data_IF_436173457606
#
_entry.id   IF_436173457606
#
_cell.length_a   1.000
_cell.length_b   1.000
_cell.length_c   1.000
_cell.angle_alpha   90.00
_cell.angle_beta   90.00
_cell.angle_gamma   90.00
#
_symmetry.space_group_name_H-M   'P 1'
#
loop_
_entity.id
_entity.type
_entity.pdbx_description
1 polymer ?
#
# COMPACT_ATOMS: atom_id res chain seq x y z
N UNK A 1 -19.86 -3.75 1.35
CA UNK A 1 -20.20 -2.40 1.43
C UNK A 1 -19.51 -1.57 2.03
N UNK A 2 -18.75 -0.61 1.84
CA UNK A 2 -17.33 -0.30 2.48
C UNK A 2 -17.94 0.90 3.78
N UNK A 3 -19.91 1.40 3.16
CA UNK A 3 -20.35 2.31 4.25
C UNK A 3 -20.70 1.41 5.60
N UNK A 4 -20.30 0.20 6.02
CA UNK A 4 -20.66 -0.46 7.10
C UNK A 4 -19.60 -0.18 8.26
N UNK A 5 -18.60 0.41 7.59
CA UNK A 5 -17.37 0.84 8.95
C UNK A 5 -17.29 2.56 8.86
N UNK A 6 -17.94 2.95 8.54
CA UNK A 6 -17.59 4.68 8.45
C UNK A 6 -16.40 5.41 8.04
N UNK A 7 -15.70 4.47 7.00
CA UNK A 7 -14.47 5.32 6.45
C UNK A 7 -15.07 6.61 6.10
N UNK A 8 -14.33 7.84 6.52
CA UNK A 8 -14.10 8.89 5.83
C UNK A 8 -12.72 9.50 5.42
N UNK A 9 -11.71 8.78 5.34
CA UNK A 9 -10.73 9.00 4.43
C UNK A 9 -9.99 7.08 4.02
N UNK A 10 -9.27 7.22 2.79
CA UNK A 10 -8.94 6.32 1.82
C UNK A 10 -7.55 6.94 1.57
N UNK A 11 -6.61 6.39 1.48
CA UNK A 11 -5.28 6.44 0.43
C UNK A 11 -4.50 5.03 0.39
N UNK A 12 -4.17 4.87 -1.00
CA UNK A 12 -3.65 3.58 -1.25
C UNK A 12 -2.39 3.97 -2.06
N UNK A 13 -1.40 3.42 -2.39
CA UNK A 13 -0.45 2.72 -3.29
C UNK A 13 -0.26 1.26 -3.73
N UNK A 14 0.10 0.93 -5.37
CA UNK A 14 0.21 -0.11 -5.69
C UNK A 14 1.60 -0.73 -5.54
N UNK A 15 1.57 -1.97 -5.00
CA UNK A 15 2.85 -2.78 -5.16
C UNK A 15 2.96 -3.11 -6.23
N UNK A 16 4.21 -2.84 -7.35
CA UNK A 16 4.45 -2.96 -8.50
C UNK A 16 5.79 -3.34 -8.46
N UNK A 17 5.79 -4.44 -8.89
CA UNK A 17 7.07 -5.51 -8.27
C UNK A 17 8.44 -4.61 -9.70
N UNK A 18 9.78 -4.97 -10.56
CA UNK A 18 10.30 -4.60 -11.49
C UNK A 18 10.05 -5.53 -12.46
N UNK A 19 9.10 -5.93 -12.54
CA UNK A 19 8.21 -6.55 -14.02
C UNK A 19 6.82 -5.52 -14.62
N UNK A 20 6.75 -4.85 -13.52
CA UNK A 20 5.58 -3.86 -13.68
C UNK A 20 4.49 -5.12 -13.24
N UNK A 21 4.44 -6.05 -12.60
CA UNK A 21 3.19 -6.29 -12.52
C UNK A 21 3.08 -6.00 -10.90
N UNK A 22 1.26 -5.71 -10.69
CA UNK A 22 0.47 -5.15 -9.41
C UNK A 22 0.50 -6.46 -8.61
N UNK A 23 1.51 -6.82 -7.62
CA UNK A 23 0.94 -7.53 -6.29
C UNK A 23 -0.04 -7.45 -5.51
N UNK A 24 -0.39 -6.59 -5.44
CA UNK A 24 -1.25 -5.82 -4.60
C UNK A 24 -1.59 -4.12 -4.09
N UNK A 25 -1.78 -3.74 -3.07
CA UNK A 25 -1.89 -2.54 -2.53
C UNK A 25 -1.75 -1.82 -1.04
N UNK A 26 -1.01 -1.33 -0.72
CA UNK A 26 -0.74 -0.80 0.87
C UNK A 26 -1.93 0.22 0.88
N UNK A 27 -2.58 -0.02 2.07
CA UNK A 27 -3.81 0.96 2.38
C UNK A 27 -3.84 1.54 3.60
N UNK A 28 -4.30 2.57 3.37
CA UNK A 28 -4.46 3.44 4.79
C UNK A 28 -5.96 3.92 4.96
N UNK A 29 -6.97 3.40 5.89
CA UNK A 29 -8.28 4.19 6.13
C UNK A 29 -8.63 4.55 7.36
N UNK A 30 -8.76 5.65 7.70
CA UNK A 30 -9.47 6.16 8.80
C UNK A 30 -11.27 6.40 8.49
N UNK A 31 -11.73 6.51 10.00
CA UNK A 31 -12.99 7.24 10.18
C UNK A 31 -13.27 8.66 10.29
N UNK A 32 -12.26 9.14 10.36
CA UNK A 32 -12.15 10.69 10.60
C UNK A 32 -11.59 11.36 8.95
N UNK A 33 -12.26 12.63 9.00
CA UNK A 33 -11.34 12.89 7.84
C UNK A 33 -9.59 13.78 7.94
N UNK A 34 -9.12 12.97 6.98
CA UNK A 34 -7.67 13.48 7.13
C UNK A 34 -7.02 14.18 5.41
N UNK A 35 -6.32 15.52 6.06
CA UNK A 35 -5.77 15.70 5.31
C UNK A 35 -4.22 15.63 5.05
N UNK A 36 -3.95 14.42 4.61
CA UNK A 36 -2.68 13.99 4.18
C UNK A 36 -1.47 14.66 3.61
N UNK A 37 -2.31 15.04 2.26
CA UNK A 37 -1.27 15.91 1.27
C UNK A 37 -0.45 15.43 0.58
N UNK A 38 0.32 16.07 0.29
CA UNK A 38 1.66 15.04 -0.68
C UNK A 38 2.66 15.09 0.45
N UNK A 39 2.99 15.25 1.22
CA UNK A 39 3.66 14.38 2.39
C UNK A 39 3.25 13.14 2.54
N UNK A 40 1.69 12.60 2.83
CA UNK A 40 1.18 11.51 3.05
C UNK A 40 1.61 10.33 1.71
N UNK A 41 1.05 11.35 0.74
CA UNK A 41 1.53 10.45 -0.59
C UNK A 41 2.86 10.14 -0.86
N UNK A 42 3.65 10.59 -0.42
CA UNK A 42 5.10 10.20 -0.16
C UNK A 42 5.32 9.26 0.52
N UNK A 43 4.88 9.51 1.39
CA UNK A 43 5.04 8.06 2.66
C UNK A 43 4.20 7.11 2.52
N UNK A 44 2.89 7.11 2.01
CA UNK A 44 2.24 5.40 0.99
C UNK A 44 3.03 5.10 0.23
N UNK A 45 3.38 5.75 -0.62
CA UNK A 45 4.07 5.54 -1.80
C UNK A 45 5.96 4.44 -1.69
N UNK A 46 6.63 5.25 -0.49
CA UNK A 46 7.98 4.88 0.23
C UNK A 46 7.69 3.69 0.86
N UNK A 47 6.46 3.02 1.61
CA UNK A 47 6.05 2.69 2.12
C UNK A 47 5.82 1.23 1.19
N UNK A 48 5.65 1.61 -0.39
CA UNK A 48 4.88 0.34 -0.84
C UNK A 48 5.97 0.26 -1.65
N UNK A 49 7.17 0.98 -2.12
CA UNK A 49 8.38 0.00 -2.64
C UNK A 49 9.31 -0.18 -1.66
N UNK A 50 9.21 0.11 0.01
CA UNK A 50 10.13 -0.33 0.62
C UNK A 50 8.80 -2.07 0.91
N UNK A 51 7.71 -2.36 1.01
CA UNK A 51 7.33 -3.54 0.69
C UNK A 51 7.31 -4.22 -0.19
N UNK A 52 7.67 -3.80 -1.83
CA UNK A 52 7.97 -4.60 -2.76
C UNK A 52 9.35 -5.53 -2.47
N UNK A 53 10.14 -4.56 -2.46
CA UNK A 53 11.42 -4.94 -2.14
C UNK A 53 12.02 -6.41 -0.79
N UNK A 54 10.96 -6.09 -0.07
CA UNK A 54 10.56 -7.38 0.75
C UNK A 54 10.06 -8.48 0.19
N UNK A 55 9.23 -8.16 -0.24
CA UNK A 55 8.04 -9.45 -0.58
C UNK A 55 9.39 -10.14 -1.97
N UNK A 56 10.45 -9.29 -2.93
CA UNK A 56 11.25 -10.06 -3.90
C UNK A 56 12.01 -11.19 -3.32
N UNK A 57 12.31 -10.16 -2.23
CA UNK A 57 13.95 -11.29 -1.21
C UNK A 57 12.63 -12.53 -0.78
N UNK A 58 11.50 -12.10 -0.11
CA UNK A 58 10.72 -13.41 0.53
C UNK A 58 10.56 -14.36 -0.61
N UNK A 59 10.59 -14.26 -2.25
CA UNK A 59 10.31 -14.99 -3.47
C UNK A 59 11.74 -15.70 -3.34
N UNK A 60 12.51 -14.94 -3.59
CA UNK A 60 14.00 -15.50 -3.94
C UNK A 60 14.43 -16.43 -2.57
N UNK A 61 14.37 -15.86 -1.55
CA UNK A 61 14.54 -16.93 -0.36
C UNK A 61 13.38 -18.63 -0.31
N UNK A 62 12.67 -18.63 -1.23
CA UNK A 62 11.89 -19.87 -1.72
C UNK A 62 10.47 -19.62 -0.18
N UNK A 63 10.03 -18.63 0.06
CA UNK A 63 8.88 -18.23 1.34
C UNK A 63 7.61 -18.20 -0.24
N UNK A 64 6.39 -19.19 -0.46
CA UNK A 64 5.10 -19.60 -0.65
C UNK A 64 4.77 -18.05 -0.93
N UNK A 65 4.67 -17.17 -2.17
CA UNK A 65 3.45 -16.64 -1.68
C UNK A 65 2.29 -17.33 -2.51
#
# INVERSE_FOLDING_TARGET
MVDEFGIRSYMGAPLIDRTGMVLGTVSVTDIQPRAWGQPGLAAIKAQAADLVVRLERAEDDGLPL
#
